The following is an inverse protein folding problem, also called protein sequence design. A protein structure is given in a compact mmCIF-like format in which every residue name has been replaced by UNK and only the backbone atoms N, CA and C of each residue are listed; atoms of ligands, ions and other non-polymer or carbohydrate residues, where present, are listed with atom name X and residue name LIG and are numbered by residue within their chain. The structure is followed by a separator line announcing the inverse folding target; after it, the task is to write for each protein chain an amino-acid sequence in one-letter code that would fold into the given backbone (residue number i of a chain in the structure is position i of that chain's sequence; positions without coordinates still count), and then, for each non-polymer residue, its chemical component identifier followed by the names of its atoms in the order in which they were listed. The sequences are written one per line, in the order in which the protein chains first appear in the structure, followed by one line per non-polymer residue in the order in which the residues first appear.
data_IF_495869841820
#
_entry.id   IF_495869841820
#
_cell.length_a   1.000
_cell.length_b   1.000
_cell.length_c   1.000
_cell.angle_alpha   90.00
_cell.angle_beta   90.00
_cell.angle_gamma   90.00
#
_symmetry.space_group_name_H-M   'P 1'
#
loop_
_entity.id
_entity.type
_entity.pdbx_description
1 polymer ?
#
# COMPACT_ATOMS: atom_id res chain seq x y z
N UNK A 1 4.54 1.46 -24.65
CA UNK A 1 3.79 -0.12 -24.23
C UNK A 1 4.35 -1.14 -24.07
N UNK A 2 5.30 -1.72 -25.27
CA UNK A 2 5.79 -2.65 -25.79
C UNK A 2 7.12 -3.44 -24.70
N UNK A 3 7.68 -1.93 -23.98
CA UNK A 3 8.74 -2.52 -23.13
C UNK A 3 8.65 -3.70 -22.09
N UNK A 4 7.01 -2.89 -21.27
CA UNK A 4 6.54 -3.46 -20.39
C UNK A 4 5.80 -5.12 -20.19
N UNK A 5 5.44 -5.25 -22.01
CA UNK A 5 5.03 -6.49 -22.20
C UNK A 5 6.17 -7.13 -22.05
N UNK A 6 7.39 -6.69 -23.03
CA UNK A 6 8.60 -7.55 -23.04
C UNK A 6 9.31 -8.48 -21.99
N UNK A 7 9.36 -6.95 -20.93
CA UNK A 7 10.39 -7.50 -19.90
C UNK A 7 9.41 -8.34 -18.39
N UNK A 8 7.78 -8.45 -18.71
CA UNK A 8 7.20 -8.74 -17.70
C UNK A 8 7.45 -10.57 -18.73
N UNK A 9 7.20 -10.72 -19.67
CA UNK A 9 7.49 -12.16 -20.08
C UNK A 9 9.32 -12.81 -19.66
N UNK A 10 9.92 -12.10 -19.97
CA UNK A 10 11.11 -11.95 -19.57
C UNK A 10 11.54 -12.74 -18.11
N UNK A 11 11.01 -11.64 -17.28
CA UNK A 11 10.70 -11.86 -15.66
C UNK A 11 10.04 -13.10 -15.85
N UNK A 12 9.35 -13.95 -16.15
CA UNK A 12 8.50 -14.93 -16.20
C UNK A 12 9.44 -16.36 -16.42
N UNK A 13 9.65 -15.51 -17.02
CA UNK A 13 10.76 -17.20 -18.47
C UNK A 13 12.06 -17.44 -17.47
N UNK A 14 12.57 -16.10 -16.37
CA UNK A 14 13.65 -16.03 -15.54
C UNK A 14 13.15 -16.67 -14.35
N UNK A 15 12.19 -16.97 -13.92
CA UNK A 15 11.70 -17.83 -12.90
C UNK A 15 10.91 -16.91 -11.69
N UNK A 16 10.52 -15.96 -11.85
CA UNK A 16 9.45 -15.21 -11.28
C UNK A 16 8.32 -15.77 -10.89
N UNK A 17 7.78 -15.59 -9.40
CA UNK A 17 7.00 -16.07 -9.24
C UNK A 17 5.94 -14.96 -8.99
N UNK A 18 5.50 -14.19 -8.91
CA UNK A 18 5.16 -13.00 -9.52
C UNK A 18 5.64 -11.65 -9.76
N UNK A 19 4.76 -10.74 -10.51
CA UNK A 19 5.48 -9.72 -10.81
C UNK A 19 4.55 -8.42 -9.81
N UNK A 20 5.41 -7.49 -8.94
CA UNK A 20 4.60 -6.02 -9.11
C UNK A 20 4.91 -4.87 -10.10
N UNK A 21 4.10 -4.39 -10.43
CA UNK A 21 3.93 -3.78 -11.54
C UNK A 21 3.50 -1.68 -10.53
N UNK A 22 5.15 -1.15 -11.07
CA UNK A 22 5.25 0.11 -10.15
C UNK A 22 4.80 0.88 -11.17
N UNK A 23 3.77 1.71 -11.22
CA UNK A 23 2.90 2.47 -11.42
C UNK A 23 2.81 3.97 -10.75
N UNK A 24 4.31 4.86 -11.62
CA UNK A 24 3.58 6.27 -11.05
C UNK A 24 3.36 7.36 -12.32
N UNK A 25 1.92 7.17 -11.85
CA UNK A 25 1.32 8.09 -12.65
C UNK A 25 0.93 9.56 -11.93
N UNK A 26 1.58 10.54 -12.56
CA UNK A 26 0.73 11.89 -11.67
C UNK A 26 0.50 12.87 -13.05
N UNK A 27 -0.17 12.78 -12.88
CA UNK A 27 -1.03 14.00 -14.38
C UNK A 27 -0.53 14.98 -14.30
N UNK A 28 -0.58 15.88 -15.10
CA UNK A 28 0.41 17.57 -15.27
C UNK A 28 -0.87 18.09 -16.21
N UNK A 29 -1.73 17.73 -16.73
CA UNK A 29 -2.57 17.78 -18.27
C UNK A 29 -3.67 18.26 -17.68
N UNK A 30 -4.10 19.24 -17.36
CA UNK A 30 -5.57 20.13 -16.78
C UNK A 30 -6.60 19.73 -17.64
N UNK A 31 -6.63 18.96 -18.66
CA UNK A 31 -8.02 18.41 -19.52
C UNK A 31 -7.93 17.11 -19.36
N UNK A 32 -7.05 16.59 -18.91
CA UNK A 32 -6.98 14.80 -18.91
C UNK A 32 -8.13 14.69 -17.61
N UNK A 33 -9.46 14.19 -17.98
CA UNK A 33 -10.32 13.93 -17.12
C UNK A 33 -9.45 12.41 -16.16
N UNK A 34 -10.03 12.23 -15.36
CA UNK A 34 -9.72 11.14 -14.27
C UNK A 34 -9.59 10.00 -14.87
N UNK A 35 -10.91 9.32 -15.07
CA UNK A 35 -11.24 8.39 -15.98
C UNK A 35 -10.35 7.66 -16.92
N UNK A 36 -9.60 8.59 -17.58
CA UNK A 36 -8.45 8.75 -18.86
C UNK A 36 -6.84 8.54 -17.97
N UNK A 37 -6.97 8.86 -16.74
CA UNK A 37 -5.49 8.46 -16.02
C UNK A 37 -5.86 7.16 -15.39
N UNK A 38 -7.21 6.53 -14.82
CA UNK A 38 -7.41 5.32 -14.58
C UNK A 38 -7.17 3.88 -15.32
N UNK A 39 -7.84 4.47 -16.69
CA UNK A 39 -7.97 3.76 -17.81
C UNK A 39 -5.80 3.27 -17.78
N UNK A 40 -5.40 4.06 -17.95
CA UNK A 40 -3.63 3.78 -18.10
C UNK A 40 -3.37 2.73 -16.96
N UNK A 41 -3.87 2.61 -15.82
CA UNK A 41 -3.32 1.58 -14.86
C UNK A 41 -4.12 0.11 -15.63
N UNK A 42 -5.87 0.26 -16.22
CA UNK A 42 -6.25 -1.02 -16.42
C UNK A 42 -5.82 -1.77 -17.36
N UNK A 43 -5.34 -0.54 -18.36
CA UNK A 43 -4.33 -1.23 -19.58
C UNK A 43 -3.38 -1.38 -19.89
N UNK A 44 -2.45 -1.03 -18.51
CA UNK A 44 -1.20 -2.05 -18.22
C UNK A 44 -1.44 -3.45 -17.69
N UNK A 45 -2.50 -3.22 -17.02
CA UNK A 45 -3.00 -4.57 -16.01
C UNK A 45 -3.57 -5.53 -17.48
N UNK A 46 -4.09 -5.38 -18.27
CA UNK A 46 -4.90 -6.22 -19.33
C UNK A 46 -3.84 -7.12 -20.18
N UNK A 47 -2.60 -5.40 -20.70
CA UNK A 47 -1.61 -5.94 -21.37
C UNK A 47 -0.73 -7.40 -20.64
N UNK A 48 0.13 -6.78 -19.57
CA UNK A 48 0.74 -8.05 -18.97
C UNK A 48 0.45 -9.39 -18.93
N UNK A 49 -1.36 -8.65 -17.91
CA UNK A 49 -1.91 -10.48 -17.78
C UNK A 49 -2.07 -11.21 -19.25
N UNK A 50 -2.09 -10.78 -20.34
CA UNK A 50 -2.09 -11.36 -21.80
C UNK A 50 -0.94 -12.13 -22.11
N UNK A 51 0.47 -11.86 -21.14
CA UNK A 51 1.55 -12.39 -21.34
C UNK A 51 2.37 -13.55 -20.40
N UNK A 52 1.73 -12.79 -19.49
CA UNK A 52 2.01 -14.06 -18.46
C UNK A 52 1.18 -14.34 -17.74
N UNK A 53 1.04 -16.46 -16.94
CA UNK A 53 0.64 -16.49 -16.28
C UNK A 53 0.79 -16.64 -14.65
N UNK A 54 1.75 -15.89 -14.14
CA UNK A 54 1.98 -15.56 -12.71
C UNK A 54 1.49 -14.79 -12.43
N UNK A 55 1.18 -14.38 -10.90
CA UNK A 55 0.28 -13.59 -10.27
C UNK A 55 0.72 -11.69 -10.58
N UNK A 56 -0.07 -10.89 -11.09
CA UNK A 56 -0.01 -9.70 -11.32
C UNK A 56 -0.43 -8.76 -9.69
N UNK A 57 0.56 -8.48 -9.17
CA UNK A 57 0.07 -7.37 -8.11
C UNK A 57 0.76 -5.66 -8.84
N UNK A 58 -0.16 -4.69 -8.65
CA UNK A 58 -0.33 -3.26 -9.15
C UNK A 58 -0.11 -2.32 -7.79
N UNK A 59 1.60 -1.85 -8.03
CA UNK A 59 1.74 -1.35 -6.84
C UNK A 59 0.88 0.64 -6.80
N UNK A 60 0.25 1.36 -6.24
CA UNK A 60 -0.54 2.55 -6.39
C UNK A 60 -0.10 3.81 -5.81
N UNK A 61 -0.38 4.70 -6.11
CA UNK A 61 -0.51 6.11 -5.05
C UNK A 61 -1.95 5.74 -4.30
N UNK A 62 -2.11 6.77 -3.48
CA UNK A 62 -3.37 7.29 -2.97
C UNK A 62 -3.94 8.27 -3.49
N UNK A 63 -3.72 8.86 -4.65
CA UNK A 63 -4.19 10.09 -5.34
C UNK A 63 -5.60 9.73 -6.17
N UNK A 64 -6.23 8.86 -5.61
CA UNK A 64 -7.72 8.35 -6.34
C UNK A 64 -8.84 8.93 -5.46
N UNK A 65 -9.86 9.61 -6.22
CA UNK A 65 -10.88 10.18 -5.49
C UNK A 65 -12.12 9.31 -5.24
N UNK A 66 -11.85 8.25 -5.66
CA UNK A 66 -12.87 6.46 -5.02
C UNK A 66 -11.45 5.62 -5.29
N UNK A 67 -10.88 5.50 -4.38
CA UNK A 67 -9.61 4.53 -4.60
C UNK A 67 -10.72 2.76 -4.33
N UNK A 68 -11.56 2.56 -3.32
CA UNK A 68 -12.44 1.42 -3.12
C UNK A 68 -12.89 1.03 -4.94
N UNK A 69 -13.64 1.64 -5.33
CA UNK A 69 -13.77 1.48 -6.83
C UNK A 69 -13.09 1.62 -7.39
N UNK A 70 -11.66 2.14 -7.53
CA UNK A 70 -10.61 1.62 -8.50
C UNK A 70 -9.85 0.40 -8.23
N UNK A 71 -9.64 -0.12 -7.01
CA UNK A 71 -8.70 -0.88 -7.04
C UNK A 71 -9.82 -2.13 -6.98
N UNK A 72 -11.32 -2.36 -7.01
CA UNK A 72 -12.26 -3.17 -7.53
C UNK A 72 -11.97 -3.50 -9.01
N UNK A 73 -11.70 -2.19 -9.70
CA UNK A 73 -12.05 -2.03 -11.19
C UNK A 73 -10.57 -2.76 -11.30
N UNK A 74 -9.04 -2.57 -10.90
CA UNK A 74 -8.22 -2.89 -11.34
C UNK A 74 -7.99 -4.94 -11.03
N UNK A 75 -8.62 -5.00 -9.87
CA UNK A 75 -8.96 -6.50 -9.88
C UNK A 75 -9.80 -6.87 -10.88
N UNK A 76 -11.03 -6.57 -11.49
CA UNK A 76 -12.24 -7.11 -12.82
C UNK A 76 -10.39 -6.69 -13.69
N UNK A 77 -9.87 -6.19 -14.18
CA UNK A 77 -8.94 -6.12 -15.08
C UNK A 77 -7.95 -7.03 -15.08
N UNK A 78 -7.97 -8.33 -13.64
CA UNK A 78 -6.66 -9.28 -13.75
C UNK A 78 -5.18 -8.97 -12.36
N UNK A 79 -5.71 -7.72 -11.80
CA UNK A 79 -4.47 -7.52 -11.08
C UNK A 79 -4.95 -8.97 -10.03
N UNK A 80 -4.14 -9.62 -9.56
CA UNK A 80 -4.45 -10.29 -8.71
C UNK A 80 -4.28 -9.92 -7.17
N UNK A 81 -3.58 -8.64 -6.84
CA UNK A 81 -3.09 -8.33 -5.74
C UNK A 81 -2.34 -6.75 -6.04
N UNK A 82 -2.75 -5.97 -4.55
CA UNK A 82 -2.30 -4.54 -4.95
C UNK A 82 -1.46 -4.23 -3.90
N UNK A 83 -0.86 -3.26 -4.47
CA UNK A 83 0.50 -2.84 -3.08
C UNK A 83 0.03 -1.06 -2.96
N UNK A 84 -0.51 -1.24 -1.72
CA UNK A 84 -0.33 0.34 -0.81
C UNK A 84 0.47 0.91 0.17
N UNK A 85 1.37 1.93 -0.58
CA UNK A 85 0.90 2.89 -0.97
C UNK A 85 2.51 2.51 -2.24
N UNK A 86 2.51 3.64 -3.64
CA UNK A 86 3.75 4.03 -3.53
C UNK A 86 3.86 5.51 -2.77
N UNK A 87 5.75 5.79 -2.95
CA UNK A 87 5.84 7.07 -2.10
C UNK A 87 6.44 7.93 -3.57
N UNK A 88 5.41 8.76 -3.62
CA UNK A 88 5.91 9.63 -4.43
C UNK A 88 7.15 10.92 -4.10
N UNK A 89 7.93 11.09 -5.36
CA UNK A 89 8.71 12.23 -4.84
C UNK A 89 7.96 13.34 -4.67
N UNK A 90 8.96 14.49 -3.20
CA UNK A 90 7.90 14.97 -2.54
C UNK A 90 8.56 16.16 -2.60
N UNK A 91 8.64 17.70 -3.88
CA UNK A 91 9.59 18.62 -3.10
C UNK A 91 9.52 19.24 -2.12
N UNK A 92 10.91 19.66 -1.83
CA UNK A 92 11.15 20.93 -0.62
C UNK A 92 11.36 22.08 -1.56
N UNK A 93 11.02 23.59 -0.10
CA UNK A 93 11.60 24.89 -0.94
C UNK A 93 13.07 24.75 -0.15
N UNK A 94 14.34 25.23 -0.47
CA UNK A 94 15.32 25.76 0.30
C UNK A 94 15.30 27.63 -0.30
N UNK A 95 15.05 28.10 0.99
CA UNK A 95 14.68 29.51 0.95
C UNK A 95 15.75 30.23 0.92
N UNK A 96 17.38 29.96 0.93
CA UNK A 96 18.08 30.39 1.07
C UNK A 96 18.90 30.35 -0.06
N UNK A 97 18.67 29.59 -0.95
CA UNK A 97 18.85 29.55 -1.98
C UNK A 97 17.97 29.34 -3.21
N UNK A 98 16.71 29.55 -3.02
CA UNK A 98 15.62 29.94 -3.57
C UNK A 98 15.75 28.79 -4.58
N UNK A 99 15.76 28.00 -4.27
CA UNK A 99 15.25 26.41 -5.35
C UNK A 99 14.98 26.25 -4.39
N UNK A 100 13.91 24.70 -5.34
CA UNK A 100 13.34 23.38 -5.65
C UNK A 100 14.33 22.57 -5.54
N UNK A 101 14.56 21.64 -4.15
CA UNK A 101 15.25 20.58 -4.06
C UNK A 101 13.93 19.27 -3.51
N UNK A 102 14.93 18.13 -2.90
CA UNK A 102 13.99 17.27 -2.47
C UNK A 102 13.82 17.21 -1.08
N UNK A 103 12.48 16.58 -0.60
CA UNK A 103 12.42 16.26 0.72
C UNK A 103 13.44 14.98 1.17
N UNK A 104 12.57 14.79 2.56
CA UNK A 104 13.30 13.56 2.58
C UNK A 104 13.01 12.23 2.01
N UNK A 105 13.89 11.46 1.62
CA UNK A 105 13.99 10.36 0.32
C UNK A 105 13.42 9.07 1.35
N UNK A 106 13.21 8.98 2.51
CA UNK A 106 12.99 8.08 3.21
C UNK A 106 11.61 8.11 3.31
N UNK A 107 10.57 7.24 3.95
CA UNK A 107 9.48 7.45 4.94
C UNK A 107 9.54 7.58 6.20
N UNK A 108 8.68 8.71 7.29
CA UNK A 108 8.58 8.26 8.30
C UNK A 108 7.50 7.54 8.84
N UNK A 109 7.31 7.45 10.40
CA UNK A 109 6.73 6.56 11.09
C UNK A 109 5.37 7.03 10.90
N UNK A 110 4.88 7.97 10.74
CA UNK A 110 3.61 9.13 10.80
C UNK A 110 2.87 8.79 9.21
N UNK A 111 3.70 8.79 8.10
CA UNK A 111 3.22 8.00 6.98
C UNK A 111 2.52 6.81 6.88
N UNK A 112 2.56 5.67 7.93
CA UNK A 112 2.05 4.60 8.08
C UNK A 112 0.11 5.00 7.90
N UNK A 113 -0.24 5.97 9.03
CA UNK A 113 -1.78 6.52 8.74
C UNK A 113 -2.14 6.70 7.51
N UNK A 114 -1.88 6.79 6.78
CA UNK A 114 -2.99 6.66 5.29
C UNK A 114 -2.56 5.49 4.93
N UNK A 115 -1.91 4.62 4.83
CA UNK A 115 -1.83 3.19 4.48
C UNK A 115 -2.24 2.40 5.74
N UNK A 116 -2.35 2.75 7.25
CA UNK A 116 -3.59 2.26 7.58
C UNK A 116 -4.77 2.50 7.74
N UNK A 117 -5.11 3.45 7.05
CA UNK A 117 -6.71 3.67 6.82
C UNK A 117 -7.30 3.10 5.92
N UNK A 118 -6.59 3.09 4.88
CA UNK A 118 -7.00 2.51 3.21
C UNK A 118 -7.06 1.28 3.28
N UNK A 119 -5.81 0.54 4.36
CA UNK A 119 -5.32 -0.98 4.39
C UNK A 119 -7.00 -1.62 5.27
N UNK A 120 -7.34 -0.87 5.89
CA UNK A 120 -8.39 -1.05 7.28
C UNK A 120 -10.09 -1.10 5.78
N UNK A 121 -10.29 -0.21 5.38
CA UNK A 121 -11.08 -0.26 4.11
C UNK A 121 -11.02 -1.08 3.07
N UNK A 122 -10.01 -0.96 2.54
CA UNK A 122 -10.32 -1.74 1.50
C UNK A 122 -10.56 -3.38 1.72
N UNK A 123 -9.44 -3.67 2.57
CA UNK A 123 -9.91 -4.89 3.19
C UNK A 123 -10.89 -5.56 3.81
N UNK A 124 -11.19 -4.62 4.43
CA UNK A 124 -13.42 -4.58 5.14
C UNK A 124 -14.28 -4.68 3.63
N UNK A 125 -14.07 -4.05 2.58
CA UNK A 125 -14.85 -3.90 1.72
C UNK A 125 -14.67 -5.35 0.88
N UNK A 126 -13.59 -5.69 0.57
CA UNK A 126 -12.95 -7.14 -0.28
C UNK A 126 -11.99 -8.15 0.11
N UNK A 127 -12.65 -9.32 1.04
CA UNK A 127 -12.17 -10.48 2.07
C UNK A 127 -11.20 -10.96 1.28
N UNK A 128 -11.37 -10.84 0.23
CA UNK A 128 -10.64 -11.64 -0.76
C UNK A 128 -10.04 -11.15 -1.78
N UNK A 129 -9.58 -9.68 -1.40
CA UNK A 129 -8.72 -8.52 -2.06
C UNK A 129 -7.51 -9.42 -1.14
N UNK A 130 -6.23 -9.85 -1.96
CA UNK A 130 -5.07 -9.49 -1.19
C UNK A 130 -3.74 -8.61 -1.48
N UNK A 131 -3.92 -7.64 -0.44
CA UNK A 131 -3.43 -6.73 -0.11
C UNK A 131 -2.04 -6.38 1.00
N UNK A 132 -0.92 -6.01 -0.01
CA UNK A 132 0.34 -5.73 0.79
C UNK A 132 0.03 -4.20 0.97
N UNK A 133 0.50 -4.10 1.88
CA UNK A 133 0.58 -2.70 2.72
C UNK A 133 2.15 -1.84 2.84
N UNK A 134 2.64 -1.22 2.17
CA UNK A 134 4.16 -0.23 2.00
C UNK A 134 3.85 1.36 2.29
N UNK A 135 4.99 1.81 2.85
CA UNK A 135 5.11 3.43 3.84
C UNK A 135 4.89 3.04 4.86
N UNK A 136 5.90 3.81 5.77
CA UNK A 136 5.87 3.72 7.23
C UNK A 136 6.19 2.97 7.94
N UNK A 137 6.33 1.98 7.39
CA UNK A 137 6.58 0.65 8.74
C UNK A 137 8.34 0.67 8.73
N UNK A 138 8.32 1.06 10.43
CA UNK A 138 9.54 1.06 10.65
C UNK A 138 9.65 0.41 11.45
N UNK A 139 8.92 0.06 12.34
CA UNK A 139 8.96 -1.25 13.66
C UNK A 139 7.52 -2.09 13.55
N UNK A 140 8.08 -3.51 14.71
CA UNK A 140 7.35 -4.72 14.80
C UNK A 140 5.87 -4.01 14.82
N UNK A 141 5.44 -2.87 15.65
CA UNK A 141 4.15 -2.34 16.06
C UNK A 141 3.46 -2.38 14.99
N UNK A 142 4.42 -1.37 13.81
CA UNK A 142 3.65 -1.24 12.47
C UNK A 142 2.85 -2.25 11.46
N UNK A 143 3.93 -3.03 11.82
CA UNK A 143 3.70 -4.48 11.27
C UNK A 143 2.23 -5.33 11.27
N UNK A 144 2.46 -5.47 12.75
CA UNK A 144 1.17 -6.03 13.84
C UNK A 144 -0.53 -5.37 13.29
N UNK A 145 -0.23 -3.59 13.02
CA UNK A 145 -1.47 -2.77 13.10
C UNK A 145 -1.86 -2.97 11.66
N UNK A 146 -1.04 -2.97 10.70
CA UNK A 146 -1.34 -3.23 9.26
C UNK A 146 -1.98 -4.85 9.16
N UNK A 147 -1.47 -5.76 9.73
CA UNK A 147 -2.24 -7.14 9.94
C UNK A 147 -3.29 -7.07 10.50
N UNK A 148 -3.61 -6.33 11.48
CA UNK A 148 -5.30 -6.49 12.29
C UNK A 148 -6.02 -5.20 11.83
N UNK A 149 -5.41 -4.82 10.78
CA UNK A 149 -6.15 -3.75 9.95
C UNK A 149 -6.24 -4.56 8.30
N UNK A 150 -5.82 -5.95 8.32
CA UNK A 150 -6.35 -6.56 6.88
C UNK A 150 -5.16 -6.99 5.88
N UNK A 151 -4.01 -6.18 5.95
CA UNK A 151 -3.02 -6.60 5.36
C UNK A 151 -2.42 -8.16 4.69
N UNK A 152 -2.38 -8.43 3.56
CA UNK A 152 -1.92 -9.61 3.42
C UNK A 152 -0.76 -9.76 4.05
N UNK A 153 0.34 -9.08 2.91
CA UNK A 153 1.57 -8.39 3.47
C UNK A 153 2.05 -7.30 3.73
N UNK A 154 3.32 -6.68 4.36
CA UNK A 154 3.97 -5.83 4.73
C UNK A 154 4.75 -5.73 4.55
N UNK A 155 5.41 -4.41 3.44
CA UNK A 155 6.35 -4.46 2.94
C UNK A 155 7.59 -3.74 3.66
N UNK A 156 8.58 -3.09 3.74
CA UNK A 156 9.63 -2.45 4.74
C UNK A 156 10.64 -2.28 3.47
N UNK A 157 10.80 -0.94 3.34
CA UNK A 157 11.83 -0.52 2.62
C UNK A 157 12.75 0.78 4.00
N UNK A 158 12.27 1.94 3.50
CA UNK A 158 13.26 3.25 4.47
C UNK A 158 13.56 2.69 5.74
N UNK A 159 12.84 2.07 6.73
CA UNK A 159 13.81 1.26 7.75
C UNK A 159 14.64 -0.04 7.83
N UNK A 160 15.24 -0.67 6.86
CA UNK A 160 16.25 -1.34 6.38
C UNK A 160 17.28 -0.45 5.41
N UNK A 161 16.93 0.74 5.09
CA UNK A 161 18.26 1.51 4.91
C UNK A 161 18.76 2.43 6.15
N UNK A 162 17.84 2.86 6.72
CA UNK A 162 18.32 3.51 7.85
C UNK A 162 18.87 2.58 8.85
N UNK A 163 18.20 1.49 9.18
CA UNK A 163 18.39 0.76 10.41
C UNK A 163 19.27 -0.75 9.95
N UNK A 164 19.33 -1.03 8.96
CA UNK A 164 19.72 -2.21 8.11
C UNK A 164 19.35 -2.92 7.88
N UNK A 165 19.47 -4.24 7.31
CA UNK A 165 19.01 -5.74 6.94
C UNK A 165 18.23 -6.44 8.30
N UNK A 166 18.93 -6.53 9.42
CA UNK A 166 18.75 -7.02 10.61
C UNK A 166 17.16 -6.82 11.30
N UNK A 167 16.89 -5.25 11.06
CA UNK A 167 15.65 -4.89 11.37
C UNK A 167 14.49 -5.71 10.68
N UNK A 168 13.81 -6.48 9.88
CA UNK A 168 13.39 -7.25 9.51
C UNK A 168 13.17 -8.43 10.54
N UNK A 169 14.37 -9.32 10.89
CA UNK A 169 14.51 -10.42 12.36
C UNK A 169 14.03 -9.56 13.64
N UNK A 170 14.04 -8.30 13.79
CA UNK A 170 13.91 -7.71 15.03
C UNK A 170 12.86 -7.09 14.93
N UNK A 171 11.41 -7.08 13.71
CA UNK A 171 10.49 -6.86 13.29
C UNK A 171 9.24 -7.97 13.53
N UNK A 172 10.04 -9.39 13.13
CA UNK A 172 9.03 -10.61 13.22
C UNK A 172 9.60 -10.96 14.69
N UNK A 173 10.43 -11.06 15.20
CA UNK A 173 10.70 -11.19 16.41
C UNK A 173 9.41 -10.56 17.43
N UNK A 174 9.38 -9.10 17.27
CA UNK A 174 8.32 -8.25 18.09
C UNK A 174 6.49 -9.04 17.45
N UNK A 175 6.29 -9.60 16.12
CA UNK A 175 5.21 -9.88 15.81
C UNK A 175 5.12 -11.18 16.61
N UNK A 176 6.07 -11.97 16.68
CA UNK A 176 5.90 -13.63 17.42
C UNK A 176 5.93 -13.23 18.83
N UNK A 177 6.48 -12.48 19.67
CA UNK A 177 6.20 -11.94 21.12
C UNK A 177 5.15 -11.53 21.40
N UNK A 178 4.20 -10.60 20.34
CA UNK A 178 3.21 -9.94 20.28
C UNK A 178 2.11 -11.23 20.27
N UNK A 179 2.11 -12.05 19.27
CA UNK A 179 1.20 -13.69 19.26
C UNK A 179 1.40 -14.22 20.25
N UNK A 180 2.13 -14.39 20.76
CA UNK A 180 2.27 -15.38 22.04
C UNK A 180 1.64 -15.08 23.10
N UNK A 181 1.55 -13.41 23.22
CA UNK A 181 1.74 -12.64 24.48
C UNK A 181 -0.04 -12.73 24.22
N UNK A 182 -0.77 -13.16 23.10
CA UNK A 182 -1.95 -12.63 22.74
C UNK A 182 -2.73 -14.20 22.53
N UNK A 183 -1.88 -14.99 22.36
CA UNK A 183 -2.46 -16.78 22.34
C UNK A 183 -3.00 -16.74 20.49
N UNK A 184 -2.16 -16.24 19.82
CA UNK A 184 -2.45 -16.53 18.38
C UNK A 184 -1.15 -17.50 17.97
N UNK A 185 -2.11 -18.99 17.19
CA UNK A 185 -0.90 -19.70 16.79
C UNK A 185 -0.61 -19.30 15.23
N UNK A 186 -1.19 -18.52 14.74
CA UNK A 186 -1.08 -18.28 13.14
C UNK A 186 -1.50 -15.91 12.81
N UNK A 187 -1.29 -15.88 11.88
CA UNK A 187 -1.24 -14.57 11.40
C UNK A 187 -2.55 -14.55 11.28
N UNK A 188 -3.24 -15.86 10.64
CA UNK A 188 -4.61 -15.47 10.07
C UNK A 188 -5.83 -15.72 11.30
N UNK A 189 -5.49 -15.77 12.11
CA UNK A 189 -6.65 -16.00 13.28
C UNK A 189 -6.74 -14.30 14.08
N UNK A 190 -5.90 -13.20 13.44
CA UNK A 190 -6.07 -11.77 13.73
C UNK A 190 -5.91 -11.39 12.69
N UNK A 191 -5.84 -11.36 11.59
CA UNK A 191 -5.60 -10.81 9.90
C UNK A 191 -6.97 -10.25 10.07
N UNK A 192 -6.76 -8.93 9.80
CA UNK A 192 -8.22 -8.21 9.72
C UNK A 192 -9.44 -8.04 10.57
N UNK A 193 -9.24 -8.59 11.47
CA UNK A 193 -9.75 -8.56 13.11
C UNK A 193 -10.83 -6.68 13.57
N UNK A 194 -9.48 -5.62 12.77
CA UNK A 194 -10.04 -4.50 12.93
C UNK A 194 -9.69 -3.94 11.47
N UNK A 195 -10.01 -4.61 10.40
CA UNK A 195 -10.78 -4.12 9.22
C UNK A 195 -11.69 -3.00 9.07
N UNK A 196 -12.30 -2.58 8.51
CA UNK A 196 -13.77 -1.49 8.36
C UNK A 196 -14.88 -2.11 9.00
N UNK A 197 -14.86 -3.65 8.28
CA UNK A 197 -16.35 -4.73 8.33
C UNK A 197 -16.28 -4.91 10.00
N UNK A 198 -15.19 -5.52 10.51
CA UNK A 198 -15.10 -6.35 11.34
C UNK A 198 -14.86 -5.42 12.54
N UNK A 199 -14.24 -4.10 12.82
CA UNK A 199 -13.71 -3.25 13.93
C UNK A 199 -14.81 -2.85 14.74
N UNK A 200 -16.04 -3.36 14.59
CA UNK A 200 -17.63 -3.07 15.60
C UNK A 200 -17.55 -1.34 15.38
N UNK A 201 -16.84 -0.79 15.09
CA UNK A 201 -17.13 0.92 14.73
C UNK A 201 -16.60 1.29 13.23
N UNK A 202 -17.24 0.62 12.71
CA UNK A 202 -16.99 1.30 10.76
C UNK A 202 -16.51 2.89 10.78
N UNK A 203 -17.27 3.83 11.49
CA UNK A 203 -17.57 4.96 11.18
C UNK A 203 -16.25 5.81 11.86
N UNK A 204 -15.08 4.76 12.83
CA UNK A 204 -13.37 5.23 12.88
C UNK A 204 -12.44 5.65 11.52
N UNK A 205 -12.92 4.76 10.64
CA UNK A 205 -12.55 4.85 8.90
C UNK A 205 -12.72 5.58 8.32
N UNK A 206 -14.59 6.47 8.30
CA UNK A 206 -14.63 6.61 7.22
C UNK A 206 -15.09 8.59 8.22
N UNK A 207 -14.30 8.31 9.45
CA UNK A 207 -14.08 9.97 9.97
C UNK A 207 -13.56 10.60 9.03
N UNK A 208 -13.85 11.97 8.46
CA UNK A 208 -12.89 12.85 7.79
C UNK A 208 -12.34 13.58 8.80
N UNK A 209 -12.53 14.58 10.05
CA UNK A 209 -13.04 15.61 11.03
C UNK A 209 -12.28 14.48 12.38
N UNK A 210 -11.36 15.70 12.98
CA UNK A 210 -11.01 15.46 14.06
C UNK A 210 -11.87 15.96 15.22
N UNK A 211 -13.41 16.84 14.89
CA UNK A 211 -13.97 17.24 15.69
C UNK A 211 -14.17 17.13 17.18
N UNK A 212 -14.34 15.72 16.97
CA UNK A 212 -14.85 14.81 18.31
C UNK A 212 -13.42 14.64 19.56
N UNK A 213 -12.48 14.65 18.87
CA UNK A 213 -11.34 14.63 19.04
C UNK A 213 -10.38 16.10 19.63
N UNK A 214 -11.20 17.14 19.40
CA UNK A 214 -10.31 18.83 20.41
C UNK A 214 -11.16 18.74 21.76
N UNK A 215 -12.13 18.55 21.55
CA UNK A 215 -12.72 18.48 22.87
C UNK A 215 -12.55 18.30 24.08
N UNK A 216 -11.65 16.88 23.84
CA UNK A 216 -10.99 16.50 25.10
C UNK A 216 -9.49 16.73 24.83
N UNK A 217 -8.33 17.82 24.27
CA UNK A 217 -7.57 18.34 24.61
C UNK A 217 -8.02 19.61 25.38
N UNK A 218 -8.43 19.70 26.26
CA UNK A 218 -7.83 20.78 27.49
C UNK A 218 -6.63 20.91 28.30
#
# INVERSE_FOLDING_TARGET
DGEWISFASELEKAGADALELNAFILPMDEFAESVEVENMYFDIVKHVKKVVKIPVIVKISHYFTNLPAFVSKLKAYGADAVTIFNRFYEPDIDIERIAVGAASVFSMPADLRTTLRWTGILSGKDKLLQLSSSTGVHNGEAVVKLLLAGATTVQVCSAMYEQGIGTIRTMNHFLNSWMDKKGFESIDEFRGRLSYADAGNAARYERAQFMKYFSDHK
#
